data_IF_969424293558
#
_entry.id   IF_969424293558
#
_cell.length_a   1.000
_cell.length_b   1.000
_cell.length_c   1.000
_cell.angle_alpha   90.00
_cell.angle_beta   90.00
_cell.angle_gamma   90.00
#
_symmetry.space_group_name_H-M   'P 1'
#
loop_
_entity.id
_entity.type
_entity.pdbx_description
1 polymer ?
#
# COMPACT_ATOMS: atom_id res chain seq x y z
N UNK A 1 -9.36 -3.95 14.18
CA UNK A 1 -9.55 -4.29 12.93
C UNK A 1 -8.20 -5.26 11.97
N UNK A 2 -8.63 -6.37 12.43
CA UNK A 2 -7.51 -7.75 11.08
C UNK A 2 -8.16 -7.03 9.38
N UNK A 3 -7.28 -6.31 8.64
CA UNK A 3 -7.54 -6.25 7.08
C UNK A 3 -5.83 -7.19 6.31
N UNK A 4 -6.57 -7.63 5.06
CA UNK A 4 -5.98 -8.23 4.49
C UNK A 4 -5.71 -7.32 3.25
N UNK A 5 -4.27 -7.65 2.95
CA UNK A 5 -3.75 -6.83 1.44
C UNK A 5 -2.94 -7.89 0.34
N UNK A 6 -3.38 -7.24 -0.55
CA UNK A 6 -2.72 -8.06 -2.11
C UNK A 6 -1.22 -7.66 -2.58
N UNK A 7 -0.17 -7.35 -1.64
CA UNK A 7 1.09 -7.12 -2.10
C UNK A 7 1.62 -7.13 -3.46
N UNK A 8 2.24 -6.22 -3.90
CA UNK A 8 3.01 -6.67 -5.38
C UNK A 8 4.47 -7.34 -5.24
N UNK A 9 4.68 -7.01 -3.66
CA UNK A 9 6.15 -7.83 -3.01
C UNK A 9 5.78 -8.67 -1.81
N UNK A 10 6.23 -10.06 -1.46
CA UNK A 10 6.18 -10.42 -0.24
C UNK A 10 7.20 -9.83 0.45
N UNK A 11 6.40 -8.66 1.40
CA UNK A 11 6.89 -8.09 2.49
C UNK A 11 7.15 -7.99 3.59
N UNK A 12 7.36 -7.77 4.79
CA UNK A 12 7.00 -8.25 6.18
C UNK A 12 5.83 -7.21 6.72
N UNK A 13 5.28 -7.51 7.92
CA UNK A 13 4.71 -6.10 8.81
C UNK A 13 5.12 -5.08 8.37
N UNK A 14 6.13 -5.45 9.16
CA UNK A 14 7.09 -3.82 9.05
C UNK A 14 7.15 -2.98 8.18
N UNK A 15 7.76 -3.45 7.10
CA UNK A 15 7.54 -3.22 5.59
C UNK A 15 5.85 -2.21 5.13
N UNK A 16 4.54 -3.34 5.51
CA UNK A 16 3.76 -2.97 4.92
C UNK A 16 3.23 -1.70 6.08
N UNK A 17 3.19 -1.33 6.98
CA UNK A 17 2.64 -0.48 8.41
C UNK A 17 3.73 0.67 7.78
N UNK A 18 4.77 0.61 7.36
CA UNK A 18 6.25 1.83 6.10
C UNK A 18 5.23 2.65 5.16
N UNK A 19 4.65 1.50 4.15
CA UNK A 19 4.22 1.84 3.31
C UNK A 19 2.49 2.41 3.34
N UNK A 20 2.03 2.07 4.40
CA UNK A 20 0.98 2.39 4.48
C UNK A 20 0.91 3.88 5.46
N UNK A 21 1.57 4.30 5.99
CA UNK A 21 1.60 5.09 6.57
C UNK A 21 2.36 6.57 5.51
N UNK A 22 3.28 5.75 4.58
CA UNK A 22 3.94 6.48 3.87
C UNK A 22 2.13 7.26 2.32
N UNK A 23 1.13 6.58 2.46
CA UNK A 23 0.39 6.75 1.24
C UNK A 23 -0.28 8.17 1.80
N UNK A 24 -0.10 8.63 3.39
CA UNK A 24 -0.80 9.82 4.10
C UNK A 24 -0.31 10.75 3.15
N UNK A 25 0.98 10.42 3.02
CA UNK A 25 1.82 11.72 1.90
C UNK A 25 2.03 11.80 0.40
N UNK A 26 1.65 10.95 -0.16
CA UNK A 26 1.21 10.95 -1.28
C UNK A 26 0.16 12.18 -1.72
N UNK A 27 0.75 13.47 -2.76
CA UNK A 27 0.19 14.65 -3.19
C UNK A 27 -0.36 13.92 -4.28
N UNK A 28 0.44 13.59 -5.12
CA UNK A 28 0.49 12.75 -7.03
C UNK A 28 0.06 11.33 -7.25
N UNK A 29 -0.40 10.87 -8.17
CA UNK A 29 0.35 9.54 -8.51
C UNK A 29 0.28 10.03 -10.03
N UNK A 30 1.26 9.15 -10.47
CA UNK A 30 1.45 8.75 -11.83
C UNK A 30 1.00 7.89 -12.72
N UNK A 31 0.01 7.94 -13.34
CA UNK A 31 -1.06 6.72 -14.34
C UNK A 31 -0.30 5.65 -14.59
N UNK A 32 0.97 6.24 -15.50
CA UNK A 32 2.10 5.09 -16.29
C UNK A 32 2.07 3.96 -14.79
N UNK A 33 2.83 4.68 -13.73
CA UNK A 33 3.35 3.68 -12.57
C UNK A 33 1.92 2.91 -12.22
N UNK A 34 1.18 3.75 -12.34
CA UNK A 34 -0.31 3.12 -11.44
C UNK A 34 -1.06 1.98 -12.51
N UNK A 35 -0.75 2.12 -13.43
CA UNK A 35 -0.82 0.92 -14.62
C UNK A 35 -0.07 0.22 -14.18
N UNK A 36 1.45 0.30 -14.51
CA UNK A 36 2.41 -0.35 -14.16
C UNK A 36 2.36 -1.82 -13.01
N UNK A 37 1.23 -1.15 -11.86
CA UNK A 37 1.72 -1.35 -10.05
C UNK A 37 0.19 -2.54 -10.38
N UNK A 38 -1.16 -2.40 -11.32
CA UNK A 38 -1.73 -3.53 -11.26
C UNK A 38 -1.74 -4.41 -12.22
N UNK A 39 -0.98 -4.70 -12.90
CA UNK A 39 -0.16 -5.53 -13.81
C UNK A 39 0.75 -7.08 -13.31
N UNK A 40 0.99 -6.20 -11.55
CA UNK A 40 1.88 -7.19 -11.22
C UNK A 40 1.06 -8.28 -10.59
N UNK A 41 1.47 -9.46 -9.76
CA UNK A 41 1.26 -10.09 -9.47
C UNK A 41 0.90 -10.42 -8.07
N UNK A 42 0.26 -10.74 -6.87
CA UNK A 42 0.31 -10.29 -5.23
C UNK A 42 0.36 -11.66 -4.54
N UNK A 43 0.90 -10.90 -3.33
CA UNK A 43 1.05 -11.90 -2.53
C UNK A 43 0.12 -11.32 -1.18
N UNK A 44 -0.11 -12.04 -0.73
CA UNK A 44 -1.17 -12.07 0.71
C UNK A 44 -0.79 -11.72 1.85
N UNK A 45 -1.01 -10.40 2.55
CA UNK A 45 -0.37 -10.38 4.01
C UNK A 45 -1.71 -9.64 4.86
N UNK A 46 -2.06 -9.94 5.58
CA UNK A 46 -2.74 -10.44 6.98
C UNK A 46 -2.29 -9.24 7.86
N UNK A 47 -2.99 -7.37 8.41
CA UNK A 47 -2.12 -6.81 9.20
C UNK A 47 -3.22 -7.00 10.24
N UNK A 48 -3.06 -6.85 11.53
CA UNK A 48 -3.61 -5.81 12.59
C UNK A 48 -3.07 -4.45 12.62
N UNK A 49 -4.68 -3.95 12.42
CA UNK A 49 -4.48 -2.31 12.42
C UNK A 49 -4.59 -1.83 13.88
N UNK A 50 -3.52 -0.43 14.25
CA UNK A 50 -4.18 0.37 15.05
C UNK A 50 -5.36 1.27 14.75
N UNK A 51 -5.55 2.06 15.91
CA UNK A 51 -6.79 3.08 15.32
C UNK A 51 -6.39 4.23 14.50
N UNK A 52 -5.29 4.31 14.22
CA UNK A 52 -4.53 5.39 13.60
C UNK A 52 -4.45 4.89 12.20
N UNK A 53 -4.07 3.22 11.98
CA UNK A 53 -4.33 2.36 10.32
C UNK A 53 -5.62 2.51 10.08
N UNK A 54 -6.28 2.50 11.00
CA UNK A 54 -7.89 2.28 10.83
C UNK A 54 -8.33 3.34 10.41
N UNK A 55 -7.88 4.59 10.52
CA UNK A 55 -8.56 6.20 9.64
C UNK A 55 -7.86 6.20 8.48
N UNK A 56 -6.66 5.60 8.05
CA UNK A 56 -6.11 5.53 7.11
C UNK A 56 -6.81 4.80 5.71
N UNK A 57 -7.19 3.48 6.07
CA UNK A 57 -8.59 2.76 5.49
C UNK A 57 -9.46 3.44 5.44
N UNK A 58 -10.06 4.02 6.15
CA UNK A 58 -11.19 4.87 5.76
C UNK A 58 -11.03 5.91 4.90
N UNK A 59 -9.94 6.68 5.12
CA UNK A 59 -9.79 8.02 4.01
C UNK A 59 -9.50 7.32 2.70
N UNK A 60 -8.86 6.49 2.70
CA UNK A 60 -8.56 6.18 1.15
C UNK A 60 -9.82 5.26 0.85
N UNK A 61 -10.47 4.20 1.74
CA UNK A 61 -11.19 2.90 1.90
C UNK A 61 -10.90 1.96 0.45
N UNK A 62 -11.39 1.85 -1.07
CA UNK A 62 -10.76 0.83 -1.67
C UNK A 62 -9.80 0.74 -2.27
N UNK A 63 -9.32 2.17 -2.43
CA UNK A 63 -8.13 2.47 -3.04
C UNK A 63 -7.10 2.23 -2.31
N UNK A 64 -6.93 2.33 -0.99
CA UNK A 64 -5.75 1.64 -0.14
C UNK A 64 -4.85 0.85 -0.63
N UNK A 65 -5.44 -0.53 -0.87
CA UNK A 65 -4.66 -1.53 -1.43
C UNK A 65 -3.49 -0.80 -2.50
N UNK A 66 -3.86 -0.74 -3.80
CA UNK A 66 -3.63 -0.20 -4.87
C UNK A 66 -2.40 0.94 -4.41
N UNK A 67 -3.09 2.35 -3.58
CA UNK A 67 -1.96 2.88 -2.94
C UNK A 67 -0.79 2.95 -2.56
N UNK A 68 -1.48 1.84 -1.57
CA UNK A 68 0.21 0.67 -1.00
C UNK A 68 1.12 0.45 -1.75
N UNK A 69 0.45 -0.52 -2.83
CA UNK A 69 1.26 -1.04 -4.00
C UNK A 69 2.01 0.01 -4.78
N UNK A 70 1.62 0.92 -4.94
CA UNK A 70 1.78 2.17 -5.67
C UNK A 70 3.29 2.79 -4.77
N UNK A 71 2.82 3.27 -3.50
CA UNK A 71 4.18 3.57 -2.49
C UNK A 71 5.24 2.30 -2.66
N UNK A 72 4.89 1.17 -2.60
CA UNK A 72 6.22 -0.16 -2.44
C UNK A 72 6.58 0.34 -3.63
N UNK A 73 6.23 0.67 -5.02
CA UNK A 73 6.54 0.53 -6.53
C UNK A 73 8.04 1.95 -6.45
N UNK A 74 7.28 2.96 -6.10
CA UNK A 74 8.07 4.03 -5.95
C UNK A 74 8.83 3.73 -4.95
N UNK A 75 8.65 3.63 -3.92
CA UNK A 75 10.15 2.83 -2.61
C UNK A 75 11.29 2.27 -3.49
N UNK A 76 10.73 1.33 -4.33
CA UNK A 76 11.92 0.32 -5.07
C UNK A 76 12.85 1.08 -6.41
N UNK A 77 12.16 2.27 -6.70
CA UNK A 77 12.46 2.91 -8.15
C UNK A 77 13.62 3.93 -7.79
N UNK A 78 13.67 4.49 -6.36
CA UNK A 78 14.07 4.91 -5.68
C UNK A 78 15.63 4.70 -5.12
N UNK A 79 15.39 3.17 -4.86
CA UNK A 79 16.23 2.63 -3.92
C UNK A 79 17.72 2.05 -4.45
#
# INVERSE_FOLDING_TARGET
MKKQFHLIKNIDSRALRYYLHKIEHLEFVNPEKLREVTELKGFRRTLVLSEQEERIIEKYGKATNLLVNYAIYEGELNG
#
